data_IF_254599762623
#
_entry.id   IF_254599762623
#
_cell.length_a   1.000
_cell.length_b   1.000
_cell.length_c   1.000
_cell.angle_alpha   90.00
_cell.angle_beta   90.00
_cell.angle_gamma   90.00
#
_symmetry.space_group_name_H-M   'P 1'
#
loop_
_entity.id
_entity.type
_entity.pdbx_description
1 polymer ?
#
# COMPACT_ATOMS: atom_id res chain seq x y z
N UNK A 1 -16.69 15.22 16.65
CA UNK A 1 -15.55 14.20 15.13
C UNK A 1 -16.12 12.63 14.83
N UNK A 2 -16.08 12.35 13.54
CA UNK A 2 -16.30 11.38 13.32
C UNK A 2 -15.11 10.31 13.94
N UNK A 3 -15.40 8.73 14.00
CA UNK A 3 -14.56 8.28 14.93
C UNK A 3 -14.60 6.90 13.20
N UNK A 4 -13.16 6.56 13.12
CA UNK A 4 -12.66 6.07 12.22
C UNK A 4 -11.76 4.70 12.59
N UNK A 5 -11.84 3.57 11.93
CA UNK A 5 -10.80 2.55 12.52
C UNK A 5 -9.54 2.99 12.37
N UNK A 6 -8.73 1.85 12.95
CA UNK A 6 -7.15 2.28 13.36
C UNK A 6 -6.81 2.32 11.99
N UNK A 7 -6.71 1.43 11.09
CA UNK A 7 -6.33 1.23 9.74
C UNK A 7 -6.83 2.66 9.11
N UNK A 8 -7.86 3.34 8.70
CA UNK A 8 -8.13 4.24 8.35
C UNK A 8 -7.46 5.58 9.27
N UNK A 9 -7.48 5.58 10.22
CA UNK A 9 -6.60 6.90 10.97
C UNK A 9 -5.06 6.35 10.43
N UNK A 10 -4.63 5.62 10.42
CA UNK A 10 -3.13 5.45 9.84
C UNK A 10 -3.12 5.36 8.40
N UNK A 11 -4.03 5.05 7.35
CA UNK A 11 -3.83 6.05 6.16
C UNK A 11 -3.66 7.32 6.02
N UNK A 12 -4.81 7.72 6.89
CA UNK A 12 -5.10 9.54 6.97
C UNK A 12 -3.68 9.82 7.68
N UNK A 13 -3.14 9.59 8.41
CA UNK A 13 -2.08 10.14 8.68
C UNK A 13 -0.82 9.92 7.80
N UNK A 14 -0.71 9.20 7.08
CA UNK A 14 0.02 9.56 5.79
C UNK A 14 -0.01 10.55 4.88
N UNK A 15 -1.12 11.14 4.76
CA UNK A 15 -1.09 12.30 3.78
C UNK A 15 -0.47 13.37 4.38
N UNK A 16 0.13 14.44 3.27
CA UNK A 16 0.50 15.59 3.71
C UNK A 16 -0.71 16.80 4.42
N UNK A 17 -0.06 17.49 5.71
CA UNK A 17 -0.76 18.58 5.60
C UNK A 17 -0.88 19.38 4.70
N UNK A 18 -2.01 20.19 4.55
CA UNK A 18 -1.84 21.39 3.78
C UNK A 18 -2.32 21.06 2.04
N UNK A 19 -2.17 19.40 2.09
CA UNK A 19 -2.69 19.41 0.43
C UNK A 19 -4.14 18.79 0.30
N UNK A 20 -4.53 19.00 -1.27
CA UNK A 20 -5.79 18.31 -1.11
C UNK A 20 -6.01 17.15 -1.56
N UNK A 21 -6.66 16.38 -0.96
CA UNK A 21 -6.94 15.16 -1.19
C UNK A 21 -7.93 14.35 -2.21
N UNK A 22 -7.87 13.93 -3.08
CA UNK A 22 -8.80 13.05 -3.67
C UNK A 22 -8.88 11.33 -3.14
N UNK A 23 -9.93 10.96 -2.44
CA UNK A 23 -10.14 9.65 -1.92
C UNK A 23 -10.97 8.87 -2.85
N UNK A 24 -10.26 7.86 -3.35
CA UNK A 24 -10.61 7.16 -4.46
C UNK A 24 -11.52 5.51 -3.43
N UNK A 25 -12.62 5.02 -4.15
CA UNK A 25 -13.33 4.15 -3.82
C UNK A 25 -13.92 4.60 -2.00
N UNK A 26 -14.55 5.74 -2.03
CA UNK A 26 -15.32 6.64 -0.94
C UNK A 26 -16.05 5.47 0.00
N UNK A 27 -16.06 4.96 0.81
CA UNK A 27 -17.18 4.71 1.70
C UNK A 27 -17.61 5.59 2.49
N UNK A 28 -18.61 6.01 2.61
CA UNK A 28 -19.23 6.84 3.47
C UNK A 28 -18.39 8.19 3.91
N UNK A 29 -17.37 9.01 3.15
CA UNK A 29 -16.60 9.75 3.28
C UNK A 29 -15.83 10.30 4.06
N UNK A 30 -15.44 9.11 5.16
CA UNK A 30 -15.10 9.06 6.20
C UNK A 30 -13.74 9.93 6.50
N UNK A 31 -12.74 9.29 5.62
CA UNK A 31 -11.29 9.37 5.56
C UNK A 31 -11.42 11.21 5.50
N UNK A 32 -11.92 11.92 4.21
CA UNK A 32 -12.20 13.05 4.20
C UNK A 32 -12.64 14.00 5.12
N UNK A 33 -13.61 13.25 5.87
CA UNK A 33 -14.12 13.66 6.72
C UNK A 33 -13.94 14.06 8.23
N UNK A 34 -12.60 13.15 8.41
CA UNK A 34 -11.88 12.91 9.44
C UNK A 34 -10.43 14.19 9.25
N UNK A 35 -10.11 14.24 8.05
CA UNK A 35 -8.99 15.08 7.62
C UNK A 35 -9.10 16.21 7.56
N UNK A 36 -10.73 16.77 7.33
CA UNK A 36 -10.87 18.15 7.09
C UNK A 36 -11.12 18.39 9.10
N UNK A 37 -11.90 17.52 10.04
CA UNK A 37 -11.77 17.98 11.05
C UNK A 37 -10.54 18.32 12.02
N UNK A 38 -10.15 17.42 11.66
CA UNK A 38 -7.87 17.26 12.04
C UNK A 38 -7.58 18.59 11.42
N UNK A 39 -8.31 19.66 10.27
CA UNK A 39 -7.52 20.86 9.77
C UNK A 39 -6.39 20.27 9.10
N UNK A 40 -6.28 18.71 8.51
CA UNK A 40 -5.14 18.54 7.60
C UNK A 40 -4.76 18.57 6.91
N UNK A 41 -6.13 18.98 6.02
CA UNK A 41 -6.40 18.85 4.54
C UNK A 41 -7.48 20.00 3.75
N UNK A 42 -7.21 20.88 3.52
CA UNK A 42 -7.63 22.29 3.08
C UNK A 42 -9.10 21.78 2.43
N UNK A 43 -9.40 21.06 1.20
CA UNK A 43 -10.60 20.53 0.64
C UNK A 43 -10.37 18.55 0.09
N UNK A 44 -11.65 18.26 -0.22
CA UNK A 44 -11.52 16.97 -0.71
C UNK A 44 -12.37 16.89 -1.77
N UNK A 45 -11.73 16.01 -2.81
CA UNK A 45 -13.33 14.94 -3.52
C UNK A 45 -12.88 13.40 -3.34
N UNK A 46 -14.25 13.47 -2.78
CA UNK A 46 -14.37 11.86 -2.84
C UNK A 46 -15.25 11.18 -3.75
N UNK A 47 -14.42 10.30 -3.99
CA UNK A 47 -15.14 9.39 -5.42
C UNK A 47 -15.13 7.98 -5.19
N UNK A 48 -16.17 7.52 -5.94
CA UNK A 48 -16.85 6.00 -6.09
C UNK A 48 -17.01 5.87 -7.12
N UNK A 49 -17.07 4.58 -8.03
CA UNK A 49 -17.64 4.03 -9.38
C UNK A 49 -18.85 4.26 -9.28
N UNK A 50 -19.41 3.63 -8.01
CA UNK A 50 -20.95 3.35 -7.43
C UNK A 50 -22.00 4.64 -6.69
N UNK A 51 -23.27 4.86 -7.37
CA UNK A 51 -23.75 5.87 -6.78
C UNK A 51 -24.40 5.92 -5.33
N UNK A 52 -24.42 4.90 -4.91
CA UNK A 52 -24.82 4.38 -3.33
C UNK A 52 -23.75 4.55 -2.25
N UNK A 53 -22.44 4.10 -2.49
CA UNK A 53 -21.03 5.38 -1.50
C UNK A 53 -21.43 6.54 -1.68
N UNK A 54 -21.19 7.25 -2.45
CA UNK A 54 -21.43 8.57 -3.14
C UNK A 54 -22.84 9.45 -2.24
N UNK A 55 -24.07 8.49 -2.86
CA UNK A 55 -24.58 9.03 -1.98
C UNK A 55 -24.59 9.05 -0.05
N UNK A 56 -24.46 8.22 0.09
CA UNK A 56 -24.36 7.82 1.90
C UNK A 56 -22.98 9.07 2.02
N UNK A 57 -21.91 9.75 1.23
CA UNK A 57 -20.88 10.27 1.94
C UNK A 57 -21.35 11.39 1.53
N UNK A 58 -22.33 12.15 0.59
CA UNK A 58 -22.90 12.98 0.61
C UNK A 58 -23.63 13.26 1.80
N UNK A 59 -24.51 12.62 2.59
CA UNK A 59 -25.24 12.64 3.74
C UNK A 59 -24.35 12.95 4.86
N UNK A 60 -23.64 12.03 5.29
CA UNK A 60 -22.26 12.23 5.95
C UNK A 60 -21.80 14.03 6.17
N UNK A 61 -21.35 14.10 4.70
CA UNK A 61 -20.93 15.34 4.89
C UNK A 61 -21.20 16.91 4.85
N UNK A 62 -23.10 16.71 5.01
CA UNK A 62 -23.99 17.17 4.98
C UNK A 62 -24.02 17.21 7.14
N UNK A 63 -24.38 15.97 7.27
CA UNK A 63 -24.15 16.00 8.63
C UNK A 63 -23.36 16.31 9.48
N UNK A 64 -22.07 16.56 8.99
CA UNK A 64 -21.11 17.27 9.57
C UNK A 64 -20.77 18.69 8.83
N UNK A 65 -21.63 19.10 8.26
CA UNK A 65 -21.91 20.52 7.47
C UNK A 65 -20.64 21.25 6.80
N UNK A 66 -19.64 19.92 5.89
CA UNK A 66 -18.73 20.15 5.26
C UNK A 66 -18.66 20.09 3.68
N UNK A 67 -19.87 20.23 3.21
CA UNK A 67 -20.33 20.61 1.83
C UNK A 67 -19.95 21.31 1.04
N UNK A 68 -19.36 22.53 1.82
CA UNK A 68 -18.01 23.93 1.14
C UNK A 68 -16.89 23.45 0.92
N UNK A 69 -15.96 22.18 1.27
CA UNK A 69 -15.05 21.52 1.31
C UNK A 69 -14.79 20.52 0.47
N UNK A 70 -15.60 19.11 0.75
CA UNK A 70 -15.56 17.51 -0.08
C UNK A 70 -16.85 18.14 -0.95
N UNK A 71 -16.50 17.87 -2.08
CA UNK A 71 -16.72 17.48 -3.48
C UNK A 71 -16.83 15.87 -3.68
N UNK A 72 -18.20 15.40 -3.82
CA UNK A 72 -18.24 13.95 -4.06
C UNK A 72 -18.58 14.38 -5.86
N UNK A 73 -17.78 12.90 -6.70
CA UNK A 73 -17.50 12.87 -7.71
C UNK A 73 -17.74 11.23 -7.87
N UNK A 74 -18.94 11.07 -9.31
CA UNK A 74 -19.12 9.75 -9.64
C UNK A 74 -17.98 9.37 -10.50
N UNK A 75 -17.00 8.55 -10.32
CA UNK A 75 -15.58 7.97 -11.07
C UNK A 75 -14.91 6.05 -11.04
N UNK A 76 -14.68 5.92 -11.90
CA UNK A 76 -13.79 5.12 -12.19
C UNK A 76 -12.42 5.20 -11.70
N UNK A 77 -12.06 4.57 -10.80
CA UNK A 77 -10.77 4.93 -10.17
C UNK A 77 -10.58 6.71 -10.34
N UNK A 78 -9.73 6.86 -10.62
CA UNK A 78 -9.01 8.69 -11.17
C UNK A 78 -9.69 9.45 -12.07
N UNK A 79 -9.95 8.98 -13.25
CA UNK A 79 -10.72 9.15 -14.18
C UNK A 79 -11.41 10.12 -14.02
N UNK A 80 -12.73 10.30 -13.09
CA UNK A 80 -12.88 12.40 -13.28
C UNK A 80 -11.93 12.96 -12.66
N UNK A 81 -10.86 12.89 -12.73
CA UNK A 81 -9.69 13.82 -11.93
C UNK A 81 -8.73 14.42 -13.33
N UNK A 82 -8.37 16.01 -13.04
CA UNK A 82 -7.87 16.19 -14.66
C UNK A 82 -6.13 15.93 -13.17
N UNK A 83 -5.13 15.96 -14.18
CA UNK A 83 -3.68 16.17 -13.85
C UNK A 83 -3.93 17.44 -13.29
N UNK A 84 -2.63 17.21 -11.98
CA UNK A 84 -2.20 18.50 -10.99
C UNK A 84 -4.06 18.80 -10.24
N UNK A 85 -5.58 18.60 -10.40
CA UNK A 85 -6.31 18.97 -9.34
C UNK A 85 -6.35 18.43 -8.01
N UNK A 86 -5.69 17.89 -7.34
CA UNK A 86 -5.80 17.50 -6.18
C UNK A 86 -3.57 17.16 -6.19
N UNK A 87 -3.51 17.11 -4.83
CA UNK A 87 -1.69 17.36 -4.19
C UNK A 87 -1.81 15.62 -3.84
N UNK A 88 -3.31 15.11 -3.02
CA UNK A 88 -2.67 13.43 -2.76
C UNK A 88 -3.75 12.59 -3.42
N UNK A 89 -3.75 11.58 -3.75
CA UNK A 89 -4.77 10.41 -3.69
C UNK A 89 -4.24 9.81 -2.91
N UNK A 90 -5.35 9.11 -2.36
CA UNK A 90 -5.86 7.85 -1.38
C UNK A 90 -6.40 6.95 -2.18
N UNK A 91 -6.03 5.60 -2.18
CA UNK A 91 -6.51 4.12 -2.50
C UNK A 91 -6.33 3.64 -1.29
N UNK A 92 -7.43 2.89 -0.32
CA UNK A 92 -7.45 2.42 0.52
C UNK A 92 -8.85 1.00 0.60
N UNK A 93 -8.55 -0.03 0.81
CA UNK A 93 -8.81 -0.91 0.93
C UNK A 93 -9.62 -1.89 -0.53
N UNK A 94 -8.87 -1.53 -1.19
CA UNK A 94 -8.64 -2.18 -2.29
C UNK A 94 -7.97 -3.30 -2.35
N UNK A 95 -8.36 -4.33 -3.29
CA UNK A 95 -7.46 -5.35 -4.01
C UNK A 95 -5.65 -4.74 -4.89
N UNK A 96 -4.79 -5.31 -4.48
CA UNK A 96 -3.88 -5.32 -5.04
C UNK A 96 -3.28 -5.25 -6.86
N UNK A 97 -4.27 -5.57 -7.41
CA UNK A 97 -4.75 -5.80 -8.95
C UNK A 97 -5.17 -4.98 -9.80
N UNK A 98 -6.69 -4.35 -8.39
CA UNK A 98 -7.45 -3.20 -8.54
C UNK A 98 -6.29 -1.91 -8.49
N UNK A 99 -5.45 -1.87 -7.15
CA UNK A 99 -4.80 -0.37 -7.17
C UNK A 99 -3.88 -0.53 -8.70
N UNK A 100 -3.04 -1.10 -8.87
CA UNK A 100 -2.07 -1.62 -10.30
C UNK A 100 -2.87 -1.01 -10.90
N UNK A 101 -4.29 -1.56 -11.01
CA UNK A 101 -5.36 -0.92 -12.45
C UNK A 101 -5.54 0.30 -12.57
N UNK A 102 -5.47 0.78 -11.95
CA UNK A 102 -6.16 2.54 -11.40
C UNK A 102 -4.82 3.28 -11.46
N UNK A 103 -3.84 2.78 -10.79
CA UNK A 103 -2.84 3.76 -11.51
C UNK A 103 -2.28 3.83 -12.61
N UNK A 104 -2.13 2.41 -13.43
CA UNK A 104 -2.14 2.82 -14.93
C UNK A 104 -2.69 3.16 -15.99
N UNK A 105 -4.18 3.12 -15.36
CA UNK A 105 -4.89 3.84 -16.34
C UNK A 105 -5.32 5.37 -15.86
N UNK A 106 -4.66 5.56 -14.87
CA UNK A 106 -5.07 7.17 -14.55
C UNK A 106 -3.69 7.79 -14.67
N UNK A 107 -2.39 7.08 -15.02
CA UNK A 107 -1.04 7.16 -15.07
C UNK A 107 -1.00 8.91 -14.98
N UNK A 108 -1.57 9.90 -15.29
CA UNK A 108 -1.06 11.54 -16.11
C UNK A 108 -1.57 12.02 -14.49
N UNK A 109 -2.97 11.59 -13.90
CA UNK A 109 -3.40 12.07 -12.55
C UNK A 109 -2.55 11.54 -11.54
N UNK A 110 -2.15 10.33 -11.30
CA UNK A 110 -1.57 9.71 -10.34
C UNK A 110 0.05 10.58 -10.42
N UNK A 111 0.54 10.39 -11.66
CA UNK A 111 2.09 10.72 -11.71
C UNK A 111 2.47 12.78 -11.82
N UNK A 112 0.89 13.15 -11.56
CA UNK A 112 0.92 14.56 -11.55
C UNK A 112 0.73 14.95 -9.53
N UNK A 113 0.49 13.73 -9.50
CA UNK A 113 -0.36 14.24 -7.60
C UNK A 113 1.33 14.35 -7.01
N UNK A 114 1.25 14.79 -6.15
CA UNK A 114 2.81 15.26 -5.06
C UNK A 114 2.76 13.89 -4.22
N UNK A 115 2.06 13.19 -3.98
CA UNK A 115 1.93 12.00 -3.34
C UNK A 115 0.55 10.43 -3.52
N UNK A 116 0.81 9.44 -3.66
CA UNK A 116 0.00 8.59 -3.50
C UNK A 116 -0.16 7.98 -2.05
N UNK A 117 -1.55 7.77 -1.60
CA UNK A 117 -1.34 6.74 -0.25
C UNK A 117 -2.12 5.50 -0.71
N UNK A 118 -1.43 4.56 -0.56
CA UNK A 118 -1.84 2.99 -0.76
C UNK A 118 -1.80 2.41 0.04
N UNK A 119 -3.56 1.66 0.50
CA UNK A 119 -3.53 0.51 1.62
C UNK A 119 -4.42 -0.85 0.80
N UNK A 120 -3.55 -1.58 -0.34
CA UNK A 120 -4.10 -2.74 -0.80
C UNK A 120 -3.84 -3.81 -0.05
N UNK A 121 -5.41 -4.58 0.35
CA UNK A 121 -5.61 -5.64 1.08
C UNK A 121 -5.56 -7.00 -0.02
N UNK A 122 -4.89 -7.55 -0.90
CA UNK A 122 -4.07 -8.33 -1.18
C UNK A 122 -2.97 -7.78 -2.51
N UNK A 123 -2.21 -8.95 -2.61
CA UNK A 123 -1.27 -8.32 -4.07
C UNK A 123 -0.20 -7.80 -3.51
N UNK A 124 0.28 -7.73 -1.89
CA UNK A 124 1.05 -6.31 -1.90
C UNK A 124 2.21 -6.76 -2.48
N UNK A 125 2.88 -7.60 -2.48
CA UNK A 125 4.31 -8.03 -3.04
C UNK A 125 4.20 -7.22 -4.43
N UNK A 126 3.28 -7.81 -5.25
CA UNK A 126 2.77 -7.38 -6.80
C UNK A 126 2.60 -5.77 -6.66
N UNK A 127 2.22 -5.20 -6.07
CA UNK A 127 1.95 -3.69 -6.04
C UNK A 127 3.43 -2.91 -5.79
N UNK A 128 4.03 -3.54 -4.52
CA UNK A 128 5.62 -2.60 -4.55
C UNK A 128 6.25 -2.86 -6.05
N UNK A 129 6.37 -4.40 -6.12
CA UNK A 129 6.92 -4.58 -7.87
C UNK A 129 6.51 -3.64 -8.77
N UNK A 130 4.86 -3.49 -8.65
CA UNK A 130 4.86 -2.37 -9.93
C UNK A 130 5.20 -0.63 -9.87
N UNK A 131 5.01 -0.40 -8.63
CA UNK A 131 5.33 0.64 -8.02
C UNK A 131 6.78 1.22 -8.45
N UNK A 132 8.16 0.21 -8.40
CA UNK A 132 9.29 0.44 -8.60
C UNK A 132 9.58 0.15 -9.85
N UNK A 133 8.61 -0.78 -10.91
CA UNK A 133 8.54 -0.85 -12.40
C UNK A 133 8.48 0.56 -13.02
N UNK A 134 7.31 1.06 -12.45
CA UNK A 134 6.59 2.15 -12.87
C UNK A 134 6.98 3.77 -12.17
N UNK A 135 7.89 3.42 -12.03
CA UNK A 135 9.01 4.93 -11.41
C UNK A 135 8.00 5.30 -10.54
N UNK A 136 7.98 4.58 -9.56
CA UNK A 136 7.23 5.43 -8.27
C UNK A 136 8.17 4.98 -6.79
N UNK A 137 8.47 6.27 -6.07
CA UNK A 137 9.43 5.45 -4.59
C UNK A 137 8.44 5.48 -3.61
N UNK A 138 8.56 4.34 -3.15
CA UNK A 138 7.89 4.57 -1.17
C UNK A 138 8.76 5.61 -0.58
N UNK A 139 7.89 6.70 -0.11
CA UNK A 139 8.37 7.30 0.92
C UNK A 139 8.37 7.23 2.34
N UNK A 140 7.29 6.57 2.40
CA UNK A 140 7.02 6.08 4.11
C UNK A 140 6.05 4.62 3.68
N UNK A 141 6.30 3.81 4.94
CA UNK A 141 5.39 2.95 5.17
C UNK A 141 5.04 2.68 6.65
N UNK A 142 3.69 1.91 6.81
CA UNK A 142 3.61 1.89 7.73
C UNK A 142 2.21 0.28 7.78
N UNK A 143 2.48 -0.37 8.89
CA UNK A 143 1.33 -1.30 8.93
C UNK A 143 0.73 -1.59 10.33
N UNK A 144 -0.28 -2.03 10.48
CA UNK A 144 -1.79 -2.01 11.29
C UNK A 144 -2.44 -3.61 11.26
N UNK A 145 -2.22 -3.59 12.82
CA UNK A 145 -3.07 -5.36 12.96
C UNK A 145 -4.49 -4.95 13.41
N UNK A 146 -5.70 -5.15 12.63
CA UNK A 146 -6.84 -5.04 13.49
C UNK A 146 -7.86 -5.93 12.95
N UNK A 147 -8.67 -6.36 13.75
CA UNK A 147 -9.78 -7.22 13.42
C UNK A 147 -9.14 -8.81 12.77
N UNK A 148 -8.12 -9.05 13.48
CA UNK A 148 -7.08 -10.25 12.76
C UNK A 148 -6.45 -10.07 11.66
N UNK A 149 -6.46 -9.32 11.04
CA UNK A 149 -6.03 -8.73 9.54
C UNK A 149 -4.34 -7.96 9.91
N UNK A 150 -3.78 -7.93 8.89
CA UNK A 150 -2.47 -7.19 8.91
C UNK A 150 -2.87 -6.04 7.64
N UNK A 151 -2.46 -5.18 7.55
CA UNK A 151 -2.63 -4.10 6.55
C UNK A 151 -1.26 -3.25 6.87
N UNK A 152 -0.65 -3.42 5.99
CA UNK A 152 0.37 -2.73 4.99
C UNK A 152 0.00 -1.44 4.26
N UNK A 153 0.45 -0.28 4.07
CA UNK A 153 0.21 0.93 3.67
C UNK A 153 1.20 1.82 3.17
N UNK A 154 1.74 2.48 2.11
CA UNK A 154 2.28 3.42 1.71
C UNK A 154 1.94 4.44 1.60
N UNK A 155 2.84 5.15 1.42
CA UNK A 155 2.68 6.65 0.78
C UNK A 155 4.12 6.57 -0.23
N UNK A 156 3.77 6.78 -1.78
CA UNK A 156 4.48 6.83 -2.75
C UNK A 156 4.47 8.62 -3.47
N UNK A 157 5.76 8.38 -4.06
CA UNK A 157 5.83 9.56 -5.11
C UNK A 157 6.29 9.29 -6.51
N UNK A 158 5.65 9.94 -7.18
CA UNK A 158 6.05 9.42 -9.31
C UNK A 158 7.23 10.36 -9.11
N UNK A 159 8.73 9.41 -9.43
CA UNK A 159 9.79 10.40 -9.63
C UNK A 159 10.58 10.09 -11.59
N UNK A 160 9.69 9.61 -11.69
CA UNK A 160 9.85 9.36 -13.93
C UNK A 160 11.01 8.50 -13.59
N UNK A 161 11.18 8.25 -14.89
CA UNK A 161 12.01 7.32 -15.39
C UNK A 161 13.62 7.40 -14.98
N UNK A 162 14.04 8.77 -14.51
CA UNK A 162 15.61 8.79 -14.31
C UNK A 162 15.92 8.35 -12.77
N UNK A 163 14.75 8.19 -11.90
CA UNK A 163 15.11 7.28 -10.61
C UNK A 163 15.13 6.15 -11.25
N UNK A 164 14.54 5.35 -11.95
CA UNK A 164 14.42 4.26 -12.99
C UNK A 164 16.37 3.87 -12.72
N UNK A 165 16.91 4.49 -13.79
CA UNK A 165 17.88 4.95 -14.21
C UNK A 165 18.80 4.89 -13.13
N UNK A 166 18.85 5.82 -12.24
CA UNK A 166 19.59 5.90 -11.03
C UNK A 166 20.06 4.83 -10.34
N UNK A 167 19.00 3.85 -9.81
CA UNK A 167 18.62 2.72 -8.99
C UNK A 167 18.91 1.76 -9.50
N UNK A 168 18.96 1.58 -11.13
CA UNK A 168 19.39 0.62 -11.61
C UNK A 168 21.26 1.10 -11.57
N UNK A 169 21.66 2.41 -11.88
CA UNK A 169 23.17 2.97 -11.69
C UNK A 169 23.60 2.78 -10.33
N UNK A 170 23.00 3.62 -9.27
CA UNK A 170 23.68 3.30 -7.72
C UNK A 170 23.80 1.62 -7.20
N UNK A 171 22.91 0.78 -7.55
CA UNK A 171 22.51 -0.32 -7.66
C UNK A 171 24.25 -1.62 -7.83
N UNK A 172 24.15 -0.86 -9.05
CA UNK A 172 25.57 -1.35 -9.70
C UNK A 172 27.18 -0.93 -9.38
N UNK A 173 27.43 0.50 -9.04
CA UNK A 173 28.23 1.25 -8.84
C UNK A 173 28.52 1.10 -7.43
N UNK A 174 28.06 1.52 -6.49
CA UNK A 174 28.71 1.53 -5.28
C UNK A 174 28.24 0.59 -3.90
N UNK A 175 27.72 -0.22 -4.28
CA UNK A 175 27.50 -1.96 -3.15
C UNK A 175 28.26 -3.06 -4.39
N UNK A 176 29.37 -3.33 -4.03
CA UNK A 176 29.82 -4.61 -4.17
C UNK A 176 29.38 -5.80 -3.89
N UNK A 177 27.83 -5.92 -4.28
CA UNK A 177 26.64 -6.46 -4.18
C UNK A 177 26.55 -7.27 -5.91
N UNK A 178 26.80 -8.89 -5.63
CA UNK A 178 26.52 -9.57 -6.61
C UNK A 178 25.32 -9.51 -6.91
N UNK A 179 24.68 -9.53 -8.24
CA UNK A 179 23.55 -9.28 -8.83
C UNK A 179 22.22 -10.14 -8.26
N UNK A 180 23.11 -11.20 -7.55
CA UNK A 180 22.26 -11.99 -7.04
C UNK A 180 21.40 -11.53 -5.36
N UNK A 181 22.63 -10.95 -4.80
CA UNK A 181 21.86 -10.06 -3.47
C UNK A 181 21.57 -8.79 -3.65
N UNK A 182 21.30 -8.19 -5.07
CA UNK A 182 20.65 -7.29 -5.35
C UNK A 182 19.00 -7.62 -5.44
N UNK A 183 18.80 -9.19 -6.29
CA UNK A 183 17.77 -9.61 -6.81
C UNK A 183 16.94 -9.99 -5.04
N UNK A 184 17.88 -10.76 -3.91
CA UNK A 184 17.51 -10.90 -2.85
C UNK A 184 16.24 -9.91 -1.79
N UNK A 185 17.60 -8.79 -1.83
CA UNK A 185 17.24 -7.29 -1.43
C UNK A 185 15.91 -7.06 -2.06
N UNK A 186 15.43 -6.63 -3.39
CA UNK A 186 14.27 -6.09 -3.74
C UNK A 186 13.28 -7.16 -3.91
N UNK A 187 13.50 -8.81 -3.26
CA UNK A 187 12.39 -9.58 -3.24
C UNK A 187 12.03 -9.19 -2.09
N UNK A 188 12.76 -9.15 -0.88
CA UNK A 188 12.49 -9.06 0.77
C UNK A 188 11.67 -7.63 0.77
N UNK A 189 12.08 -6.70 0.01
CA UNK A 189 11.80 -5.34 0.21
C UNK A 189 10.39 -5.33 -0.47
N UNK A 190 9.76 -6.31 -1.56
CA UNK A 190 8.47 -6.58 -2.36
C UNK A 190 8.07 -7.38 -1.08
N UNK A 191 8.17 -8.41 -0.59
CA UNK A 191 7.45 -9.06 -0.02
C UNK A 191 7.08 -8.14 1.69
N UNK A 192 7.86 -7.80 2.26
CA UNK A 192 7.78 -7.39 3.89
C UNK A 192 7.88 -6.02 3.54
N UNK A 193 8.02 -4.94 2.68
CA UNK A 193 8.56 -3.30 2.78
C UNK A 193 9.56 -2.63 3.46
N UNK A 194 10.40 -2.72 2.20
CA UNK A 194 11.86 -2.29 3.05
C UNK A 194 11.64 -0.97 4.08
N UNK A 195 10.95 -0.19 3.92
CA UNK A 195 11.11 0.80 5.15
C UNK A 195 10.40 0.46 6.65
N UNK A 196 9.34 -0.45 6.27
CA UNK A 196 9.16 -1.65 7.83
C UNK A 196 10.12 -2.06 7.94
N UNK A 197 10.78 -2.76 7.22
CA UNK A 197 12.06 -3.48 7.51
C UNK A 197 13.12 -2.77 8.49
N UNK A 198 13.87 -1.70 7.65
CA UNK A 198 14.49 -0.84 7.88
C UNK A 198 14.53 -0.49 9.30
N UNK A 199 13.03 0.20 9.77
CA UNK A 199 12.48 0.68 10.52
C UNK A 199 12.34 -0.37 11.99
N UNK A 200 12.22 -1.31 12.03
CA UNK A 200 12.18 -2.65 12.83
C UNK A 200 10.26 -2.48 12.98
N UNK A 201 9.44 -2.14 12.02
CA UNK A 201 8.24 -1.94 12.44
C UNK A 201 7.40 -3.43 13.87
N UNK A 202 7.17 -2.98 14.75
CA UNK A 202 6.61 -3.95 15.79
C UNK A 202 5.80 -5.11 14.92
N UNK A 203 4.32 -4.07 14.02
CA UNK A 203 3.50 -4.78 13.70
C UNK A 203 4.12 -5.90 12.64
N UNK A 204 5.33 -5.64 11.61
CA UNK A 204 5.86 -6.13 11.11
C UNK A 204 6.37 -7.81 12.07
N UNK A 205 7.25 -7.10 12.76
CA UNK A 205 7.82 -8.24 13.81
C UNK A 205 6.09 -9.64 13.96
N UNK A 206 5.74 -9.10 14.48
CA UNK A 206 4.13 -10.07 14.77
C UNK A 206 3.54 -10.79 13.53
N UNK A 207 3.71 -10.01 12.39
CA UNK A 207 3.65 -10.70 11.37
C UNK A 207 4.28 -11.80 10.77
N UNK A 208 5.56 -11.70 10.57
CA UNK A 208 6.85 -12.39 10.75
C UNK A 208 6.71 -13.53 11.44
N UNK A 209 6.58 -13.08 12.58
CA UNK A 209 6.34 -14.76 13.90
C UNK A 209 5.13 -15.67 13.48
N UNK A 210 4.42 -14.72 13.15
CA UNK A 210 3.01 -15.71 12.40
C UNK A 210 3.10 -16.56 11.56
N UNK A 211 3.61 -15.93 10.56
CA UNK A 211 3.95 -16.01 8.86
C UNK A 211 5.31 -17.59 9.17
N UNK A 212 6.19 -17.67 10.48
CA UNK A 212 6.95 -18.10 10.59
C UNK A 212 6.48 -19.49 10.73
N UNK A 213 5.23 -19.18 12.18
CA UNK A 213 5.09 -20.48 12.33
C UNK A 213 4.23 -21.22 12.27
N UNK A 214 3.27 -20.73 11.03
CA UNK A 214 2.26 -21.33 9.99
C UNK A 214 2.65 -22.18 8.68
N UNK A 215 3.91 -21.44 8.41
CA UNK A 215 4.48 -22.06 7.08
C UNK A 215 5.82 -23.38 7.89
N UNK A 216 6.00 -22.83 8.81
CA UNK A 216 6.67 -24.49 9.48
C UNK A 216 5.77 -25.50 9.59
N UNK A 217 4.52 -25.05 10.38
CA UNK A 217 3.67 -26.21 10.49
C UNK A 217 3.17 -27.22 9.24
N UNK A 218 3.00 -25.53 7.92
CA UNK A 218 2.57 -26.55 6.82
C UNK A 218 3.78 -27.38 6.43
N UNK A 219 5.01 -27.28 6.19
CA UNK A 219 6.45 -27.85 6.28
C UNK A 219 6.68 -29.01 6.70
N UNK A 220 6.27 -29.14 7.90
CA UNK A 220 6.70 -30.58 8.43
C UNK A 220 5.29 -31.63 8.28
N UNK A 221 4.26 -31.05 7.98
CA UNK A 221 2.99 -31.49 7.48
C UNK A 221 3.08 -32.37 6.42
N UNK A 222 3.79 -31.55 5.13
CA UNK A 222 4.06 -31.59 3.81
C UNK A 222 5.44 -32.76 3.91
N UNK A 223 6.42 -32.56 4.76
CA UNK A 223 7.18 -33.86 4.89
C UNK A 223 6.80 -35.00 4.71
N UNK A 224 5.79 -35.70 6.23
CA UNK A 224 5.37 -36.66 6.49
C UNK A 224 4.13 -37.39 5.07
N UNK A 225 4.29 -36.78 4.12
CA UNK A 225 2.95 -36.83 3.34
C UNK A 225 4.00 -37.97 1.77
N UNK A 226 3.56 -39.00 1.60
CA UNK A 226 3.95 -39.78 0.14
C UNK A 226 4.59 -38.45 -0.74
N UNK A 227 6.16 -38.80 -1.04
CA UNK A 227 6.72 -38.12 -2.22
C UNK A 227 6.20 -38.41 -2.84
N UNK A 228 5.90 -37.02 -4.07
CA UNK A 228 5.15 -36.36 -5.14
C UNK A 228 5.62 -35.46 -5.93
N UNK A 229 5.29 -35.20 -7.01
CA UNK A 229 5.65 -34.06 -7.79
C UNK A 229 5.51 -32.61 -7.57
N UNK A 230 3.85 -32.79 -6.89
CA UNK A 230 2.77 -31.82 -6.31
C UNK A 230 3.51 -31.36 -4.79
N UNK A 231 3.88 -32.30 -3.97
CA UNK A 231 4.51 -32.01 -2.58
C UNK A 231 5.65 -31.62 -2.47
N UNK A 232 6.42 -32.25 -3.54
CA UNK A 232 7.83 -31.29 -3.94
C UNK A 232 8.07 -29.79 -4.45
N UNK A 233 6.97 -29.29 -5.38
CA UNK A 233 6.82 -28.23 -5.91
C UNK A 233 6.19 -27.35 -4.85
N UNK A 234 5.27 -27.74 -3.67
CA UNK A 234 5.16 -27.21 -2.61
C UNK A 234 5.89 -26.88 -1.50
N UNK A 235 6.74 -27.78 -1.44
CA UNK A 235 7.67 -27.81 0.13
C UNK A 235 8.82 -26.76 -0.75
N UNK A 236 9.18 -26.55 -2.05
CA UNK A 236 10.05 -25.38 -2.22
C UNK A 236 9.50 -24.04 -2.46
N UNK A 237 8.34 -24.32 -2.73
CA UNK A 237 7.38 -22.94 -2.13
C UNK A 237 7.69 -22.45 -1.12
N UNK A 238 7.49 -23.37 -0.13
CA UNK A 238 7.57 -23.34 1.47
C UNK A 238 9.00 -22.90 1.91
N UNK A 239 9.61 -23.31 1.38
CA UNK A 239 10.61 -23.57 1.89
C UNK A 239 11.76 -21.91 1.48
N UNK A 240 11.51 -21.40 0.09
CA UNK A 240 11.24 -19.63 -0.18
C UNK A 240 10.67 -19.13 0.68
N UNK A 241 9.65 -19.28 1.15
CA UNK A 241 8.66 -18.38 1.58
C UNK A 241 9.38 -18.08 3.57
N UNK A 242 9.32 -19.33 3.71
CA UNK A 242 10.55 -19.47 5.05
C UNK A 242 12.14 -18.49 4.99
N UNK A 243 13.19 -19.10 4.03
CA UNK A 243 13.62 -18.44 3.67
C UNK A 243 13.88 -16.85 3.87
N UNK A 244 13.11 -16.20 3.07
CA UNK A 244 12.72 -14.85 3.19
C UNK A 244 11.77 -14.74 4.43
N UNK A 245 11.08 -14.89 5.09
CA UNK A 245 10.69 -14.77 6.27
C UNK A 245 12.00 -15.10 7.65
N UNK A 246 13.11 -15.81 6.78
CA UNK A 246 13.97 -16.18 8.11
C UNK A 246 15.48 -14.25 8.20
N UNK A 247 15.44 -14.15 6.64
CA UNK A 247 15.73 -12.78 6.29
C UNK A 247 15.30 -11.68 7.28
N UNK A 248 14.04 -11.35 6.69
CA UNK A 248 13.13 -10.77 7.25
C UNK A 248 13.46 -10.34 8.84
N UNK A 249 13.46 -11.88 9.63
CA UNK A 249 14.03 -11.38 10.98
C UNK A 249 14.89 -11.23 11.34
N UNK A 250 16.37 -11.18 10.28
CA UNK A 250 17.48 -10.70 10.98
C UNK A 250 17.22 -9.18 10.87
N UNK A 251 16.24 -8.39 10.82
CA UNK A 251 16.28 -6.91 10.59
C UNK A 251 15.58 -6.90 12.17
N UNK A 252 15.46 -8.05 13.35
CA UNK A 252 14.93 -7.67 14.62
C UNK A 252 15.82 -8.32 15.61
N UNK A 253 15.93 -7.72 16.88
CA UNK A 253 16.98 -8.25 17.27
C UNK A 253 16.26 -9.71 18.89
#
# INVERSE_FOLDING_TARGET
MVKISNRLTTAAALVTQGYTLADVGTDHGYIPIYLLQQKKIPAAIAMDINEGPLERAKEHIALYGLQAYIQTRLSDGVAALKPGEVEAVLIAGMGGGLVMHILKDGEKVCQSAKELILQPQSEIERVREFLREEGYTILAEDMVYEDGKFYPMMKVQYQGENVKRALEKSSVAELDLSTARYAEVSKLSDLYGGLLLQNRHPVLKTFLEKEKLIYTGIKENLEKQPVSEKIQARLAEVEDILHYNELALQFYP
#
